data_IF_651055188646
#
_entry.id   IF_651055188646
#
_cell.length_a   1.000
_cell.length_b   1.000
_cell.length_c   1.000
_cell.angle_alpha   90.00
_cell.angle_beta   90.00
_cell.angle_gamma   90.00
#
_symmetry.space_group_name_H-M   'P 1'
#
loop_
_entity.id
_entity.type
_entity.pdbx_description
1 polymer ?
#
# COMPACT_ATOMS: atom_id res chain seq x y z
N UNK A 1 -5.29 -16.91 -18.58
CA UNK A 1 -5.06 -16.02 -17.52
C UNK A 1 -5.75 -15.21 -17.35
N UNK A 2 -5.92 -14.54 -16.35
CA UNK A 2 -6.88 -13.76 -15.76
C UNK A 2 -6.66 -11.94 -16.52
N UNK A 3 -7.54 -11.01 -16.36
CA UNK A 3 -7.62 -9.64 -16.93
C UNK A 3 -6.47 -8.88 -16.01
N UNK A 4 -5.69 -8.38 -16.38
CA UNK A 4 -4.43 -7.14 -15.90
C UNK A 4 -5.44 -6.67 -14.67
N UNK A 5 -4.53 -7.02 -13.37
CA UNK A 5 -5.39 -5.94 -12.32
C UNK A 5 -4.19 -5.05 -11.53
N UNK A 6 -3.79 -3.90 -11.77
CA UNK A 6 -3.01 -3.20 -10.88
C UNK A 6 -4.24 -1.95 -9.78
N UNK A 7 -3.26 -1.94 -8.38
CA UNK A 7 -3.66 -0.64 -7.63
C UNK A 7 -2.69 -0.35 -7.32
N UNK A 8 -2.98 0.62 -6.32
CA UNK A 8 -2.04 1.93 -5.31
C UNK A 8 -2.84 1.30 -4.03
N UNK A 9 -1.98 1.12 -3.29
CA UNK A 9 -2.44 1.23 -1.78
C UNK A 9 -1.93 2.28 -0.83
N UNK A 10 -2.79 2.73 -0.35
CA UNK A 10 -2.44 3.97 0.66
C UNK A 10 -2.91 3.65 1.70
N UNK A 11 -3.12 4.50 2.84
CA UNK A 11 -3.61 4.40 4.76
C UNK A 11 -3.52 5.61 4.92
N UNK A 12 -4.46 5.47 6.36
CA UNK A 12 -4.84 6.30 7.09
C UNK A 12 -4.14 6.95 7.74
N UNK A 13 -2.82 6.16 8.12
CA UNK A 13 -1.75 7.16 9.05
C UNK A 13 -0.54 6.11 8.73
N UNK A 14 0.75 6.38 9.26
CA UNK A 14 1.82 5.50 9.41
C UNK A 14 1.88 4.45 10.26
N UNK A 15 2.64 3.32 9.95
CA UNK A 15 2.42 2.30 11.16
C UNK A 15 1.10 1.51 10.93
N UNK A 16 0.29 1.72 10.53
CA UNK A 16 -1.02 1.33 10.52
C UNK A 16 -1.05 -0.38 10.01
N UNK A 17 -0.14 -0.65 9.20
CA UNK A 17 -0.10 -2.28 8.46
C UNK A 17 -0.29 -2.58 7.10
N UNK A 18 -0.22 -1.02 6.42
CA UNK A 18 0.03 -1.13 4.94
C UNK A 18 0.62 -2.07 4.61
N UNK A 19 2.08 -2.24 4.57
CA UNK A 19 2.74 -3.57 4.24
C UNK A 19 2.13 -4.84 4.43
N UNK A 20 1.70 -5.11 5.23
CA UNK A 20 0.92 -6.28 5.69
C UNK A 20 -0.53 -6.65 4.65
N UNK A 21 -1.14 -5.74 4.45
CA UNK A 21 -2.03 -5.59 3.34
C UNK A 21 -2.26 -5.68 2.14
N UNK A 22 -1.19 -4.83 1.36
CA UNK A 22 -0.14 -4.97 0.40
C UNK A 22 0.12 -6.50 0.16
N UNK A 23 1.15 -7.07 1.02
CA UNK A 23 1.44 -8.65 1.23
C UNK A 23 0.65 -9.86 1.26
N UNK A 24 -0.37 -9.15 2.01
CA UNK A 24 -1.70 -10.01 1.72
C UNK A 24 -2.74 -10.08 0.38
N UNK A 25 -2.48 -8.86 -0.05
CA UNK A 25 -2.98 -8.63 -1.56
C UNK A 25 -2.48 -9.41 -2.46
N UNK A 26 -1.14 -8.94 -2.51
CA UNK A 26 -0.56 -10.21 -3.63
C UNK A 26 -0.34 -11.50 -3.38
N UNK A 27 -0.52 -11.98 -2.26
CA UNK A 27 -1.08 -13.35 -1.47
C UNK A 27 -2.06 -13.54 -2.41
N UNK A 28 -3.24 -13.29 -1.86
CA UNK A 28 -4.34 -13.18 -2.04
C UNK A 28 -4.72 -13.19 -3.95
N UNK A 29 -4.16 -12.38 -4.80
CA UNK A 29 -4.47 -12.44 -5.86
C UNK A 29 -3.63 -13.47 -6.78
N UNK A 30 -2.27 -13.92 -6.33
CA UNK A 30 -1.54 -15.26 -6.46
C UNK A 30 -2.70 -16.50 -6.08
N UNK A 31 -3.27 -16.43 -5.33
CA UNK A 31 -4.19 -17.56 -4.87
C UNK A 31 -5.18 -17.49 -6.16
N UNK A 32 -5.76 -16.56 -6.63
CA UNK A 32 -6.30 -16.38 -7.66
C UNK A 32 -5.92 -16.68 -9.10
N UNK A 33 -4.84 -17.04 -8.87
CA UNK A 33 -4.10 -17.36 -9.87
C UNK A 33 -3.37 -16.01 -11.17
N UNK A 34 -3.41 -15.07 -10.19
CA UNK A 34 -2.23 -13.68 -10.74
C UNK A 34 -1.20 -14.21 -10.90
N UNK A 35 -0.03 -13.74 -12.03
CA UNK A 35 1.40 -13.47 -11.57
C UNK A 35 1.45 -11.98 -10.86
N UNK A 36 2.18 -12.09 -9.67
CA UNK A 36 1.99 -10.73 -8.52
C UNK A 36 3.60 -10.00 -8.89
N UNK A 37 3.31 -8.71 -8.81
CA UNK A 37 4.81 -8.07 -8.55
C UNK A 37 4.16 -6.73 -7.32
N UNK A 38 4.81 -6.61 -6.46
CA UNK A 38 4.77 -5.61 -5.33
C UNK A 38 5.98 -4.84 -5.72
N UNK A 39 5.27 -3.26 -5.69
CA UNK A 39 5.99 -2.24 -5.92
C UNK A 39 6.31 -1.25 -4.42
N UNK A 40 7.38 -0.82 -3.75
CA UNK A 40 7.20 -0.08 -3.09
C UNK A 40 8.17 1.75 -3.56
N UNK A 41 7.74 2.61 -4.61
CA UNK A 41 8.33 3.11 -5.10
C UNK A 41 9.00 4.11 -4.40
N UNK A 42 8.74 4.54 -3.32
CA UNK A 42 9.46 5.08 -2.06
C UNK A 42 9.83 5.15 -1.13
N UNK A 43 10.62 4.46 -0.21
CA UNK A 43 10.72 3.53 0.93
C UNK A 43 12.21 4.25 1.65
N UNK A 44 11.54 4.58 2.89
CA UNK A 44 12.90 5.23 4.21
C UNK A 44 13.20 4.86 5.01
N UNK A 45 14.38 4.55 5.38
CA UNK A 45 14.94 3.79 6.38
C UNK A 45 15.43 2.63 6.14
N UNK A 46 16.48 2.40 5.94
CA UNK A 46 17.17 1.13 5.12
C UNK A 46 17.39 0.64 6.72
N UNK A 47 17.95 -0.69 6.46
CA UNK A 47 18.17 -1.98 7.49
C UNK A 47 19.77 -2.34 7.66
N UNK A 48 19.92 -1.70 8.76
CA UNK A 48 21.97 -1.50 8.99
C UNK A 48 22.24 -3.04 9.28
N UNK A 49 23.11 -3.35 8.33
CA UNK A 49 24.12 -4.56 8.77
C UNK A 49 23.39 -5.11 7.33
N UNK A 50 22.15 -5.35 6.93
CA UNK A 50 21.83 -6.12 5.79
C UNK A 50 23.10 -6.33 4.40
N UNK A 51 23.41 -7.53 4.14
CA UNK A 51 24.22 -7.79 3.18
C UNK A 51 24.02 -7.15 2.02
N UNK A 52 22.33 -6.30 1.58
CA UNK A 52 22.25 -5.24 0.80
C UNK A 52 21.68 -4.54 1.12
N UNK A 53 21.24 -3.17 0.33
CA UNK A 53 20.64 -1.95 0.96
C UNK A 53 19.16 -2.57 0.93
N UNK A 54 18.61 -2.65 1.42
CA UNK A 54 16.97 -2.50 2.14
C UNK A 54 16.38 -2.12 3.26
N UNK A 55 14.75 -2.77 2.64
CA UNK A 55 13.72 -2.05 4.35
C UNK A 55 13.23 -3.16 3.95
N UNK A 56 12.23 -2.61 5.21
CA UNK A 56 11.42 -4.65 6.49
C UNK A 56 10.35 -4.35 5.06
N UNK A 57 9.87 -3.28 4.88
CA UNK A 57 8.26 -3.07 3.51
C UNK A 57 8.94 -3.98 2.13
N UNK A 58 9.78 -3.66 1.51
CA UNK A 58 10.53 -4.30 0.45
C UNK A 58 10.99 -6.01 0.57
N UNK A 59 11.70 -6.22 1.69
CA UNK A 59 11.82 -7.49 1.99
C UNK A 59 10.08 -7.98 2.08
N UNK A 60 9.01 -7.78 3.15
CA UNK A 60 7.76 -8.14 2.99
C UNK A 60 7.07 -8.06 1.60
N UNK A 61 6.76 -7.50 1.01
CA UNK A 61 6.36 -7.07 -0.50
C UNK A 61 7.09 -8.21 -1.29
N UNK A 62 8.49 -8.24 -1.22
CA UNK A 62 9.28 -9.36 -1.92
C UNK A 62 9.37 -10.87 -1.81
N UNK A 63 9.05 -11.11 -0.50
CA UNK A 63 8.62 -12.23 0.06
C UNK A 63 6.98 -13.02 -0.24
N UNK A 64 6.39 -11.82 0.00
CA UNK A 64 4.78 -11.79 -0.93
C UNK A 64 4.59 -12.52 -2.52
N UNK A 65 5.10 -11.61 -3.25
CA UNK A 65 5.15 -11.45 -4.56
C UNK A 65 5.58 -12.67 -5.37
N UNK A 66 4.85 -13.01 -6.69
CA UNK A 66 4.86 -14.25 -7.31
C UNK A 66 6.18 -13.94 -8.04
N UNK A 67 6.70 -12.68 -8.70
CA UNK A 67 7.60 -12.13 -9.92
C UNK A 67 8.89 -11.21 -8.90
N UNK A 68 9.97 -11.87 -8.79
CA UNK A 68 11.49 -11.02 -8.61
C UNK A 68 11.33 -9.94 -9.15
N UNK A 69 11.67 -8.63 -8.57
CA UNK A 69 11.36 -7.56 -9.28
C UNK A 69 13.00 -7.39 -8.93
N UNK A 70 14.27 -6.83 -9.60
CA UNK A 70 15.48 -5.88 -9.72
C UNK A 70 15.09 -4.82 -8.63
N UNK A 71 15.80 -4.30 -7.47
CA UNK A 71 15.50 -3.72 -6.45
C UNK A 71 15.39 -2.12 -6.94
N UNK A 72 16.27 -1.65 -8.43
CA UNK A 72 15.69 -0.48 -9.13
C UNK A 72 14.77 -0.12 -9.72
N UNK A 73 13.93 -1.66 -9.98
CA UNK A 73 12.35 -1.77 -10.19
C UNK A 73 11.75 -1.90 -9.21
N UNK A 74 11.59 -2.16 -7.84
CA UNK A 74 10.73 -2.42 -7.16
C UNK A 74 10.51 -1.74 -5.84
N UNK A 75 12.11 -0.54 -5.68
CA UNK A 75 12.33 1.01 -5.46
C UNK A 75 12.91 1.54 -5.59
N UNK A 76 13.08 2.35 -6.79
CA UNK A 76 13.68 3.38 -7.36
C UNK A 76 13.86 4.33 -6.23
N UNK A 77 13.44 4.33 -5.24
CA UNK A 77 13.65 5.64 -4.49
C UNK A 77 13.82 4.50 -2.87
N UNK A 78 14.68 3.88 -2.67
CA UNK A 78 15.28 3.73 -1.20
C UNK A 78 16.16 4.73 -0.99
N UNK A 79 15.72 5.36 0.12
CA UNK A 79 16.31 6.35 1.39
C UNK A 79 17.14 5.55 3.21
N UNK A 80 18.26 6.32 3.00
CA UNK A 80 18.55 5.85 4.18
C UNK A 80 17.92 6.34 5.47
N UNK A 81 17.87 7.26 5.82
CA UNK A 81 17.15 8.01 7.10
C UNK A 81 15.56 7.71 7.54
N UNK A 82 15.37 7.31 8.37
CA UNK A 82 13.50 6.57 8.84
C UNK A 82 12.98 7.41 8.98
N UNK A 83 12.61 8.78 8.05
CA UNK A 83 11.72 9.70 8.47
C UNK A 83 11.39 10.40 7.14
N UNK A 84 10.27 11.54 6.90
CA UNK A 84 9.57 11.37 5.55
C UNK A 84 10.25 12.13 4.27
N UNK A 85 10.08 11.48 3.34
CA UNK A 85 10.79 11.25 2.33
C UNK A 85 11.21 12.19 1.98
N UNK A 86 11.23 13.30 1.97
CA UNK A 86 11.32 14.53 1.42
C UNK A 86 12.95 15.32 2.08
N UNK A 87 12.29 14.86 3.09
CA UNK A 87 13.56 15.06 4.17
C UNK A 87 14.79 14.21 4.12
N UNK A 88 14.40 12.51 3.86
CA UNK A 88 15.73 11.66 3.47
C UNK A 88 16.71 12.58 2.02
N UNK A 89 15.43 12.47 1.44
CA UNK A 89 16.04 13.20 0.30
C UNK A 89 17.10 14.10 0.25
N UNK A 90 16.41 14.96 0.90
CA UNK A 90 17.29 16.37 1.39
C UNK A 90 18.74 16.15 1.68
N UNK A 91 18.67 15.07 2.99
CA UNK A 91 19.79 14.96 3.58
C UNK A 91 20.88 14.38 2.44
N UNK A 92 20.26 13.21 1.59
CA UNK A 92 21.22 12.50 0.62
C UNK A 92 21.68 12.90 -0.53
N UNK A 93 21.14 14.63 -0.70
CA UNK A 93 21.27 15.53 -1.64
C UNK A 93 20.83 15.10 -2.96
N UNK A 94 19.45 14.21 -3.15
CA UNK A 94 18.66 13.35 -4.07
C UNK A 94 17.52 14.09 -3.95
N UNK A 95 16.77 14.06 -5.39
CA UNK A 95 15.22 14.68 -5.52
C UNK A 95 14.43 13.45 -5.99
N UNK A 96 13.73 13.20 -5.47
CA UNK A 96 12.51 12.36 -5.86
C UNK A 96 11.54 12.76 -6.92
N UNK A 97 11.87 12.06 -8.00
CA UNK A 97 11.05 12.60 -9.43
C UNK A 97 9.70 11.26 -9.77
N UNK A 98 9.32 11.26 -10.82
CA UNK A 98 8.20 10.42 -11.11
C UNK A 98 8.76 9.53 -12.02
N UNK A 99 9.34 9.91 -13.01
CA UNK A 99 9.55 9.19 -14.35
C UNK A 99 10.44 8.08 -13.68
N UNK A 100 10.84 7.98 -13.13
CA UNK A 100 11.71 6.62 -12.18
C UNK A 100 10.38 5.41 -11.84
N UNK A 101 9.50 5.98 -11.09
CA UNK A 101 7.96 5.12 -10.57
C UNK A 101 7.63 5.02 -11.78
N UNK A 102 7.21 5.41 -12.91
CA UNK A 102 6.43 5.16 -14.13
C UNK A 102 7.00 3.94 -15.03
N UNK A 103 8.39 4.04 -15.00
CA UNK A 103 9.23 3.27 -15.41
C UNK A 103 9.04 1.71 -14.69
N UNK A 104 9.13 1.72 -13.59
CA UNK A 104 8.94 0.86 -12.32
C UNK A 104 7.35 0.02 -12.75
N UNK A 105 6.92 0.79 -13.04
CA UNK A 105 5.16 0.15 -12.98
C UNK A 105 5.32 -0.69 -14.23
N UNK A 106 6.11 0.30 -15.68
CA UNK A 106 5.89 -0.54 -16.87
C UNK A 106 6.61 -1.58 -17.02
N UNK A 107 7.99 -1.59 -16.13
CA UNK A 107 8.06 -3.10 -15.87
C UNK A 107 8.00 -4.26 -15.52
N UNK A 108 7.16 -3.73 -13.90
CA UNK A 108 6.63 -4.64 -13.49
C UNK A 108 5.38 -5.39 -13.89
N UNK A 109 4.78 -4.68 -14.66
CA UNK A 109 3.48 -5.07 -15.87
C UNK A 109 3.92 -5.88 -17.12
N UNK A 110 5.45 -5.50 -17.44
CA UNK A 110 5.88 -6.20 -18.54
C UNK A 110 5.83 -7.67 -17.83
N UNK A 111 6.28 -8.31 -16.88
CA UNK A 111 6.53 -9.48 -16.06
C UNK A 111 5.19 -10.08 -15.15
N UNK A 112 4.18 -9.17 -14.68
CA UNK A 112 3.83 -9.48 -13.60
C UNK A 112 2.02 -9.24 -14.53
N UNK A 113 0.86 -9.79 -14.16
CA UNK A 113 -0.79 -9.77 -14.63
C UNK A 113 -1.46 -8.77 -13.51
N UNK A 114 -0.40 -8.82 -12.49
CA UNK A 114 -1.34 -7.92 -11.15
C UNK A 114 0.06 -7.39 -10.42
N UNK A 115 -0.10 -5.47 -10.25
CA UNK A 115 0.95 -5.12 -10.00
C UNK A 115 0.11 -4.03 -8.71
N UNK A 116 0.76 -4.70 -7.29
CA UNK A 116 0.17 -3.81 -5.97
C UNK A 116 1.37 -2.66 -5.96
N UNK A 117 1.11 -1.69 -6.26
CA UNK A 117 1.61 -0.16 -5.64
C UNK A 117 1.62 0.38 -4.66
N UNK A 118 2.78 0.12 -3.02
CA UNK A 118 2.35 0.43 -2.26
C UNK A 118 2.93 1.88 -1.83
N UNK A 119 2.46 2.79 -1.14
CA UNK A 119 2.58 4.11 -1.27
C UNK A 119 3.40 4.56 0.57
N UNK A 120 3.41 5.52 0.80
CA UNK A 120 4.60 5.35 2.02
C UNK A 120 4.06 6.57 2.87
N UNK A 121 3.82 6.37 4.01
CA UNK A 121 3.24 6.83 5.06
C UNK A 121 1.52 7.13 4.93
N UNK A 122 1.02 8.15 5.02
CA UNK A 122 -0.59 8.41 4.88
C UNK A 122 -0.76 8.50 3.43
N UNK A 123 -1.69 9.08 2.66
CA UNK A 123 -2.17 9.67 1.92
C UNK A 123 -1.43 11.15 1.06
N UNK A 124 -1.24 11.94 1.88
CA UNK A 124 -0.74 13.21 1.15
C UNK A 124 0.35 12.86 2.03
N UNK A 125 1.59 12.39 1.57
CA UNK A 125 2.78 12.49 2.11
C UNK A 125 3.62 13.41 1.31
N UNK A 126 4.68 14.21 1.64
CA UNK A 126 5.40 14.96 0.76
C UNK A 126 6.73 14.37 0.35
N UNK A 127 6.92 14.15 -1.02
CA UNK A 127 7.95 13.68 -1.36
C UNK A 127 9.20 14.51 -2.22
N UNK A 128 8.64 15.85 -2.26
CA UNK A 128 9.51 16.97 -2.42
C UNK A 128 8.94 18.07 -1.99
N UNK A 129 9.19 19.28 -2.34
CA UNK A 129 8.98 20.67 -2.10
C UNK A 129 6.95 21.05 -2.86
N UNK A 130 6.91 20.17 -3.85
CA UNK A 130 6.13 20.29 -4.67
C UNK A 130 5.58 19.27 -5.25
N UNK A 131 5.93 17.90 -4.50
CA UNK A 131 5.24 16.46 -4.86
C UNK A 131 4.71 15.98 -4.05
N UNK A 132 3.71 15.55 -3.81
CA UNK A 132 3.47 14.32 -2.98
C UNK A 132 3.33 13.10 -3.25
N UNK A 133 1.97 12.31 -2.31
CA UNK A 133 1.93 10.76 -2.36
C UNK A 133 0.58 11.19 -3.02
N UNK A 134 -0.33 12.19 -3.08
CA UNK A 134 -1.41 12.16 -3.96
C UNK A 134 -1.32 12.65 -5.30
N UNK A 135 -0.34 13.05 -5.18
CA UNK A 135 0.42 13.55 -6.73
C UNK A 135 0.69 12.53 -7.55
N UNK A 136 1.25 11.62 -6.52
CA UNK A 136 1.45 10.31 -7.02
C UNK A 136 0.57 9.40 -7.18
N UNK A 137 -0.42 9.50 -6.50
CA UNK A 137 -1.25 8.47 -7.02
C UNK A 137 -2.34 8.61 -8.40
N UNK A 138 -2.42 10.10 -8.56
CA UNK A 138 -3.17 10.30 -9.66
C UNK A 138 -2.17 10.25 -10.94
N UNK A 139 -0.82 10.65 -10.80
CA UNK A 139 0.00 10.25 -11.87
C UNK A 139 0.39 8.73 -12.50
N UNK A 140 -0.30 7.62 -11.36
CA UNK A 140 -0.23 6.17 -11.57
C UNK A 140 -1.51 5.65 -12.17
N UNK A 141 -2.52 6.88 -12.18
CA UNK A 141 -4.62 6.81 -12.44
C UNK A 141 -4.86 5.10 -12.25
N UNK A 142 -3.95 4.40 -11.27
CA UNK A 142 -4.86 2.97 -10.65
C UNK A 142 -5.42 3.46 -9.86
N UNK A 143 -6.66 2.54 -9.46
CA UNK A 143 -7.59 2.24 -8.34
C UNK A 143 -6.88 2.47 -7.08
N UNK A 144 -7.61 3.01 -6.25
CA UNK A 144 -6.56 2.77 -4.73
C UNK A 144 -7.42 1.90 -3.60
N UNK A 145 -6.67 1.17 -3.03
CA UNK A 145 -7.05 0.14 -2.29
C UNK A 145 -6.64 1.11 -0.60
N UNK A 146 -7.61 1.13 -0.05
CA UNK A 146 -7.05 2.29 1.46
C UNK A 146 -7.03 1.32 2.80
N UNK A 147 -5.91 1.33 3.41
CA UNK A 147 -5.92 0.57 4.49
C UNK A 147 -6.28 1.87 5.47
N UNK A 148 -6.99 1.05 6.59
CA UNK A 148 -7.58 1.45 7.52
C UNK A 148 -6.98 0.94 8.94
N UNK A 149 -6.30 1.85 9.99
CA UNK A 149 -5.91 1.52 11.10
C UNK A 149 -7.06 1.47 12.44
N UNK A 150 -7.49 0.12 12.17
CA UNK A 150 -8.33 0.29 13.58
C UNK A 150 -8.25 0.29 14.89
N UNK A 151 -7.92 1.30 15.54
CA UNK A 151 -8.22 1.96 16.58
C UNK A 151 -9.16 3.50 16.62
N UNK A 152 -8.95 3.91 18.18
CA UNK A 152 -9.35 4.99 18.15
C UNK A 152 -8.95 6.26 17.51
N UNK A 153 -10.23 6.84 16.78
CA UNK A 153 -9.85 7.88 15.96
C UNK A 153 -9.99 7.53 14.23
N UNK A 154 -10.14 6.49 13.93
CA UNK A 154 -9.56 5.61 12.77
C UNK A 154 -11.23 5.95 12.36
N UNK A 155 -12.35 6.07 12.41
CA UNK A 155 -13.30 6.74 11.68
C UNK A 155 -13.31 8.22 11.27
N UNK A 156 -12.52 9.38 11.50
CA UNK A 156 -12.47 10.57 11.23
C UNK A 156 -11.15 10.08 10.04
N UNK A 157 -10.08 9.35 10.49
CA UNK A 157 -8.62 9.57 9.23
C UNK A 157 -9.44 9.06 7.85
N UNK A 158 -10.38 7.88 8.35
CA UNK A 158 -10.67 6.78 7.22
C UNK A 158 -11.79 8.17 6.14
N UNK A 159 -12.56 8.85 6.91
CA UNK A 159 -13.68 9.40 6.08
C UNK A 159 -12.70 10.77 5.09
N UNK A 160 -11.49 11.62 5.89
CA UNK A 160 -10.81 12.55 5.43
C UNK A 160 -9.62 11.91 4.66
N UNK A 161 -9.04 10.62 4.13
CA UNK A 161 -8.53 9.78 3.17
C UNK A 161 -9.86 9.53 2.01
N UNK A 162 -10.71 9.06 2.30
CA UNK A 162 -11.75 8.59 1.27
C UNK A 162 -12.42 9.71 0.56
N UNK A 163 -12.36 11.25 1.23
CA UNK A 163 -13.19 12.48 0.75
C UNK A 163 -11.60 12.98 -0.08
N UNK A 164 -10.22 13.06 0.67
CA UNK A 164 -9.04 13.18 -0.48
C UNK A 164 -8.58 12.45 -1.29
N UNK A 165 -9.39 11.03 -1.66
CA UNK A 165 -9.11 10.68 -2.76
C UNK A 165 -10.08 10.86 -3.81
N UNK A 166 -11.40 10.75 -3.13
CA UNK A 166 -12.16 10.99 -4.09
C UNK A 166 -12.09 13.02 -4.93
N UNK A 167 -11.63 13.74 -3.75
CA UNK A 167 -11.86 15.44 -4.34
C UNK A 167 -10.26 15.37 -5.76
N UNK A 168 -9.68 14.10 -5.79
CA UNK A 168 -8.69 13.91 -7.07
C UNK A 168 -8.91 13.13 -8.04
N UNK A 169 -10.35 12.69 -8.58
CA UNK A 169 -11.07 11.95 -9.30
C UNK A 169 -10.41 10.58 -9.23
N UNK A 170 -9.97 10.33 -7.88
CA UNK A 170 -9.63 8.50 -7.96
C UNK A 170 -10.38 7.76 -7.59
N UNK A 171 -10.46 6.90 -8.02
CA UNK A 171 -11.27 5.65 -8.14
C UNK A 171 -10.92 4.90 -6.61
N UNK A 172 -11.68 4.77 -5.68
CA UNK A 172 -11.49 3.88 -4.40
C UNK A 172 -12.05 2.69 -4.58
N UNK A 173 -11.10 2.38 -5.28
CA UNK A 173 -11.67 0.31 -5.23
C UNK A 173 -12.02 -0.57 -4.19
N UNK A 174 -11.76 -0.17 -2.87
CA UNK A 174 -12.06 -1.06 -1.79
C UNK A 174 -11.02 -0.16 -0.73
N UNK A 175 -11.82 -0.97 0.61
CA UNK A 175 -10.60 -0.47 1.62
C UNK A 175 -10.57 -1.98 2.40
N UNK A 176 -9.36 -2.01 3.21
CA UNK A 176 -9.00 -2.76 4.24
C UNK A 176 -9.20 -2.39 5.86
N UNK A 177 -9.69 -2.73 6.56
CA UNK A 177 -9.43 -2.70 7.98
C UNK A 177 -8.05 -3.54 8.57
N UNK A 178 -7.17 -2.96 9.30
CA UNK A 178 -6.53 -4.11 9.99
C UNK A 178 -6.48 -3.43 11.43
N UNK A 179 -6.70 -4.44 12.13
CA UNK A 179 -6.60 -4.27 13.53
C UNK A 179 -5.31 -3.66 14.26
N UNK A 180 -5.10 -2.32 14.71
CA UNK A 180 -4.24 -2.17 15.55
C UNK A 180 -3.67 -2.23 16.82
N UNK A 181 -5.13 -1.88 17.30
CA UNK A 181 -5.06 -2.24 18.68
C UNK A 181 -6.15 -3.34 18.81
N UNK A 182 -5.62 -4.44 19.18
CA UNK A 182 -6.37 -5.93 20.44
C UNK A 182 -7.41 -4.73 21.02
N UNK A 183 -7.27 -3.98 21.96
CA UNK A 183 -8.22 -3.53 23.11
C UNK A 183 -9.42 -2.56 22.44
N UNK A 184 -9.20 -2.47 20.97
CA UNK A 184 -9.78 -1.51 20.87
C UNK A 184 -11.68 -2.15 21.03
N UNK A 185 -12.56 -0.75 22.38
CA UNK A 185 -14.13 -0.96 22.21
C UNK A 185 -14.66 -0.82 21.17
N UNK A 186 -15.73 -1.67 20.55
CA UNK A 186 -17.11 -1.69 19.64
C UNK A 186 -16.14 -1.55 18.20
N UNK A 187 -15.21 -2.84 18.47
CA UNK A 187 -14.83 -2.60 16.58
C UNK A 187 -15.78 -3.01 15.42
N UNK A 188 -16.59 -3.62 15.63
CA UNK A 188 -17.63 -4.34 14.99
C UNK A 188 -18.28 -2.75 14.49
N UNK A 189 -18.79 -1.97 15.65
CA UNK A 189 -19.60 -1.23 15.21
C UNK A 189 -18.74 0.05 14.78
N UNK A 190 -17.28 0.52 14.79
CA UNK A 190 -16.39 1.04 14.08
C UNK A 190 -16.69 0.87 12.77
N UNK A 191 -16.29 -0.75 12.26
CA UNK A 191 -15.82 -1.46 10.75
C UNK A 191 -17.15 -1.21 10.22
N UNK A 192 -18.28 -0.99 10.94
CA UNK A 192 -19.95 -1.14 10.72
C UNK A 192 -20.05 0.37 10.23
N UNK A 193 -19.71 1.43 10.80
CA UNK A 193 -19.55 2.57 10.73
C UNK A 193 -18.93 2.89 9.26
N UNK A 194 -17.84 2.85 9.45
CA UNK A 194 -16.72 2.72 8.14
C UNK A 194 -17.82 2.09 6.74
N UNK A 195 -18.33 0.95 6.81
CA UNK A 195 -18.98 0.64 5.62
C UNK A 195 -20.03 1.36 5.21
N UNK A 196 -20.75 2.00 6.08
CA UNK A 196 -21.67 3.02 5.65
C UNK A 196 -20.96 4.33 5.36
N UNK A 197 -20.19 4.67 5.53
CA UNK A 197 -19.31 6.04 5.03
C UNK A 197 -18.53 5.58 3.76
N UNK A 198 -18.28 4.53 3.63
CA UNK A 198 -16.83 4.67 2.71
C UNK A 198 -17.30 4.39 1.43
N UNK A 199 -17.94 4.61 0.38
CA UNK A 199 -18.21 4.42 -0.99
C UNK A 199 -17.50 3.98 -1.90
N UNK A 200 -16.79 2.61 -1.31
CA UNK A 200 -16.27 1.62 -1.70
C UNK A 200 -16.41 -0.09 -0.83
N UNK A 201 -16.06 -1.22 -1.96
CA UNK A 201 -16.38 -2.63 -0.79
C UNK A 201 -15.26 -2.41 0.07
N UNK A 202 -15.90 -2.95 1.16
CA UNK A 202 -15.23 -3.72 2.28
C UNK A 202 -14.44 -4.67 1.89
N UNK A 203 -12.92 -4.97 1.73
CA UNK A 203 -12.55 -6.27 1.37
C UNK A 203 -12.02 -6.98 2.59
N UNK A 204 -12.47 -6.89 3.73
CA UNK A 204 -12.00 -7.69 5.08
C UNK A 204 -11.06 -6.87 5.85
N UNK A 205 -11.60 -7.43 7.49
CA UNK A 205 -10.72 -7.00 8.56
C UNK A 205 -10.18 -8.03 8.86
N UNK A 206 -8.39 -7.64 8.86
CA UNK A 206 -7.39 -8.02 8.88
C UNK A 206 -7.59 -8.08 10.44
N UNK A 207 -7.59 -9.61 11.60
CA UNK A 207 -7.10 -9.21 13.07
C UNK A 207 -5.97 -9.08 13.74
N UNK A 208 -5.90 -8.84 14.55
CA UNK A 208 -4.40 -8.45 15.38
C UNK A 208 -3.58 -9.91 15.06
N UNK A 209 -2.84 -9.82 14.32
CA UNK A 209 -1.72 -11.12 14.49
C UNK A 209 -0.78 -11.30 15.01
N UNK A 210 -0.45 -12.23 15.76
CA UNK A 210 0.97 -12.79 16.53
C UNK A 210 2.46 -12.26 15.77
N UNK A 211 2.12 -12.55 14.68
CA UNK A 211 3.74 -11.44 14.06
C UNK A 211 2.87 -11.39 12.44
N UNK A 212 3.67 -10.25 11.42
CA UNK A 212 2.93 -10.12 10.31
C UNK A 212 3.37 -11.32 9.42
N UNK A 213 2.24 -12.01 9.17
CA UNK A 213 2.13 -13.29 8.26
C UNK A 213 1.13 -12.89 6.89
N UNK A 214 1.93 -12.65 5.65
CA UNK A 214 0.57 -12.20 4.00
C UNK A 214 -0.29 -13.07 4.20
N UNK A 215 -0.19 -14.73 4.56
CA UNK A 215 -1.16 -15.89 3.92
C UNK A 215 -2.17 -15.79 5.18
N UNK A 216 -1.66 -15.40 5.91
CA UNK A 216 -2.72 -15.40 7.33
C UNK A 216 -3.64 -14.22 7.21
N UNK A 217 -3.03 -12.87 6.77
CA UNK A 217 -3.77 -12.10 6.55
C UNK A 217 -4.20 -11.68 5.27
N UNK A 218 -4.53 -12.40 4.25
CA UNK A 218 -4.72 -13.37 2.92
C UNK A 218 -6.09 -13.84 3.01
N UNK A 219 -6.42 -14.79 4.07
CA UNK A 219 -7.48 -15.68 4.26
C UNK A 219 -8.53 -14.60 4.94
N UNK A 220 -8.27 -13.39 5.66
CA UNK A 220 -8.76 -12.76 5.79
C UNK A 220 -9.93 -11.70 4.73
N UNK A 221 -9.18 -11.03 3.55
CA UNK A 221 -9.63 -10.61 2.53
C UNK A 221 -10.50 -11.33 1.31
N UNK A 222 -11.53 -10.61 0.95
CA UNK A 222 -12.22 -11.13 -0.38
C UNK A 222 -12.02 -9.87 -1.58
N UNK A 223 -11.56 -10.55 -2.33
CA UNK A 223 -11.05 -10.28 -4.16
C UNK A 223 -12.33 -9.99 -4.75
N UNK A 224 -13.23 -10.75 -5.01
CA UNK A 224 -14.42 -10.66 -5.79
C UNK A 224 -14.73 -9.30 -6.08
N UNK A 225 -15.40 -8.56 -5.28
CA UNK A 225 -15.52 -7.04 -5.48
C UNK A 225 -14.11 -6.24 -6.47
N UNK A 226 -12.94 -6.22 -6.27
CA UNK A 226 -12.28 -5.92 -7.63
C UNK A 226 -11.65 -6.37 -8.51
N UNK A 227 -11.89 -7.85 -8.43
CA UNK A 227 -11.68 -8.78 -9.45
C UNK A 227 -13.05 -9.39 -10.75
N UNK A 228 -14.33 -8.73 -9.95
CA UNK A 228 -15.66 -8.53 -10.74
C UNK A 228 -15.42 -7.35 -11.61
N UNK A 229 -15.47 -7.81 -13.15
CA UNK A 229 -15.19 -6.67 -13.90
C UNK A 229 -16.27 -7.61 -15.26
#
# INVERSE_FOLDING_TARGET
>A
MPARFDCFVTGTDTEIGKTLASAALLTALAGAGYRTAGLKPVAAGTLAGAPERTNEDIEQLRAAATVGLPMATLCPWLLDAPMSPHLAARREGVTITLPPILDALAQARAQADAVVVEGVGGFRVPLSDTFDTAQLAVALGLPVVLVVGLRLGCLNHAALTAEAIAARGLRLAGWIGNVVDATMAGLDDNVATLRSWIDAPHLGTIPRLPRPDARLAASHLDLAALLAR
#
